data_IF_883130470521
#
_entry.id   IF_883130470521
#
_cell.length_a   1.000
_cell.length_b   1.000
_cell.length_c   1.000
_cell.angle_alpha   90.00
_cell.angle_beta   90.00
_cell.angle_gamma   90.00
#
_symmetry.space_group_name_H-M   'P 1'
#
loop_
_entity.id
_entity.type
_entity.pdbx_description
1 polymer ?
#
# COMPACT_ATOMS: atom_id res chain seq x y z
N UNK A 1 3.69 24.20 -15.34
CA UNK A 1 4.35 22.92 -15.88
C UNK A 1 4.64 23.50 -16.94
N UNK A 2 5.61 22.98 -17.38
CA UNK A 2 5.74 23.15 -19.40
C UNK A 2 5.17 21.80 -20.27
N UNK A 3 5.24 22.04 -21.11
CA UNK A 3 4.17 20.82 -22.31
C UNK A 3 5.54 20.00 -22.43
N UNK A 4 6.75 20.24 -22.29
CA UNK A 4 8.22 19.39 -21.99
C UNK A 4 7.61 18.36 -20.66
N UNK A 5 7.73 18.84 -19.62
CA UNK A 5 7.64 17.98 -18.62
C UNK A 5 6.18 17.02 -18.40
N UNK A 6 5.12 17.84 -19.02
CA UNK A 6 3.89 17.08 -18.95
C UNK A 6 4.15 16.42 -20.16
N UNK A 7 5.12 16.06 -21.34
CA UNK A 7 5.12 15.25 -22.71
C UNK A 7 5.79 13.61 -22.10
N UNK A 8 7.11 14.39 -20.99
CA UNK A 8 7.54 13.15 -20.58
C UNK A 8 6.95 12.48 -19.44
N UNK A 9 6.53 13.18 -17.92
CA UNK A 9 5.61 12.09 -17.63
C UNK A 9 4.41 11.30 -18.11
N UNK A 10 3.70 11.98 -19.35
CA UNK A 10 2.62 11.08 -20.39
C UNK A 10 3.65 9.59 -20.93
N UNK A 11 4.76 9.85 -21.33
CA UNK A 11 5.40 9.04 -21.96
C UNK A 11 6.09 7.97 -20.81
N UNK A 12 6.26 8.10 -19.31
CA UNK A 12 6.91 7.64 -18.44
C UNK A 12 5.41 6.42 -18.11
N UNK A 13 4.71 7.66 -17.93
CA UNK A 13 3.33 6.63 -17.61
C UNK A 13 2.92 5.42 -18.56
N UNK A 14 2.93 6.13 -19.63
CA UNK A 14 2.66 4.87 -20.86
C UNK A 14 3.42 3.53 -20.93
N UNK A 15 4.66 3.97 -20.53
CA UNK A 15 5.65 2.81 -20.78
C UNK A 15 5.56 2.35 -19.43
N UNK A 16 5.06 2.77 -18.17
CA UNK A 16 4.85 2.06 -16.96
C UNK A 16 3.79 0.63 -17.22
N UNK A 17 2.58 0.79 -17.85
CA UNK A 17 1.87 0.63 -18.44
C UNK A 17 2.15 -0.71 -19.57
N UNK A 18 3.21 -0.06 -20.17
CA UNK A 18 3.91 -1.38 -21.17
C UNK A 18 3.90 -2.46 -20.68
N UNK A 19 5.04 -2.62 -19.38
CA UNK A 19 5.70 -3.02 -18.76
C UNK A 19 4.91 -4.06 -18.05
N UNK A 20 3.41 -3.49 -17.77
CA UNK A 20 2.25 -4.46 -17.24
C UNK A 20 1.64 -5.62 -18.46
N UNK A 21 1.94 -5.14 -19.64
CA UNK A 21 1.55 -5.78 -20.49
C UNK A 21 2.28 -7.49 -20.46
N UNK A 22 3.66 -7.42 -20.46
CA UNK A 22 4.39 -8.44 -20.66
C UNK A 22 3.74 -9.45 -19.14
N UNK A 23 3.85 -8.89 -18.29
CA UNK A 23 3.18 -9.51 -16.53
C UNK A 23 1.74 -10.21 -16.92
N UNK A 24 0.89 -9.44 -17.64
CA UNK A 24 -0.66 -9.95 -18.20
C UNK A 24 -0.47 -11.40 -19.09
N UNK A 25 0.40 -10.97 -19.99
CA UNK A 25 0.97 -12.36 -21.04
C UNK A 25 2.02 -13.30 -20.06
N UNK A 26 2.27 -13.06 -19.37
CA UNK A 26 2.78 -14.21 -18.48
C UNK A 26 1.85 -14.81 -17.58
N UNK A 27 0.93 -13.90 -16.81
CA UNK A 27 -0.07 -14.32 -16.21
C UNK A 27 -1.29 -15.48 -17.38
N UNK A 28 -1.58 -15.14 -18.23
CA UNK A 28 -2.33 -16.09 -19.21
C UNK A 28 -1.34 -17.02 -19.74
N UNK A 29 -0.08 -17.18 -19.86
CA UNK A 29 0.99 -18.73 -20.02
C UNK A 29 0.89 -19.33 -18.73
N UNK A 30 0.31 -18.84 -17.52
CA UNK A 30 0.73 -19.85 -17.09
C UNK A 30 -1.05 -20.33 -16.22
N UNK A 31 -2.02 -20.02 -16.42
CA UNK A 31 -3.44 -20.29 -16.28
C UNK A 31 -3.81 -21.18 -17.32
N UNK A 32 -3.19 -21.10 -18.41
CA UNK A 32 -3.34 -21.97 -19.97
C UNK A 32 -2.53 -23.04 -19.24
N UNK A 33 -1.76 -22.99 -18.95
CA UNK A 33 -0.69 -23.96 -18.37
C UNK A 33 -1.24 -25.22 -17.59
N UNK A 34 -1.62 -24.72 -16.44
CA UNK A 34 -2.77 -25.13 -15.14
C UNK A 34 -3.77 -25.53 -15.74
N UNK A 35 -4.88 -25.53 -16.55
CA UNK A 35 -5.81 -25.55 -17.44
C UNK A 35 -5.25 -26.72 -18.37
N UNK A 36 -4.38 -26.64 -19.33
CA UNK A 36 -3.50 -27.86 -20.10
C UNK A 36 -3.33 -29.25 -18.91
N UNK A 37 -2.48 -28.91 -17.63
CA UNK A 37 -2.38 -30.11 -17.03
C UNK A 37 -3.35 -30.33 -16.42
N UNK A 38 -5.08 -30.01 -16.13
CA UNK A 38 -6.08 -29.81 -15.41
C UNK A 38 -5.79 -29.62 -13.92
N UNK A 39 -5.01 -29.16 -13.70
CA UNK A 39 -4.45 -28.34 -11.84
C UNK A 39 -5.35 -27.36 -11.44
N UNK A 40 -5.73 -26.47 -12.65
CA UNK A 40 -6.40 -25.21 -12.22
C UNK A 40 -7.40 -25.21 -11.26
N UNK A 41 -8.57 -26.30 -11.16
CA UNK A 41 -9.43 -26.11 -9.79
C UNK A 41 -8.72 -26.86 -9.15
N UNK A 42 -7.93 -27.54 -8.85
CA UNK A 42 -7.01 -27.78 -7.50
C UNK A 42 -5.83 -26.55 -6.94
N UNK A 43 -5.99 -25.30 -7.79
CA UNK A 43 -5.03 -24.56 -7.28
C UNK A 43 -5.51 -22.95 -7.16
N UNK A 44 -5.11 -22.45 -5.59
CA UNK A 44 -5.56 -21.51 -5.55
C UNK A 44 -4.20 -20.23 -6.39
N UNK A 45 -4.75 -19.36 -6.99
CA UNK A 45 -3.57 -18.29 -7.69
C UNK A 45 -3.97 -17.03 -6.65
N UNK A 46 -3.28 -16.62 -6.33
CA UNK A 46 -3.02 -15.06 -5.38
C UNK A 46 -1.91 -14.56 -6.14
N UNK A 47 -3.07 -12.95 -6.92
CA UNK A 47 -2.16 -11.48 -7.55
C UNK A 47 -2.22 -10.54 -6.79
N UNK A 48 -0.52 -10.19 -6.52
CA UNK A 48 -1.00 -9.33 -5.85
C UNK A 48 0.66 -8.50 -6.27
N UNK A 49 0.52 -7.29 -5.86
CA UNK A 49 1.99 -6.28 -5.40
C UNK A 49 2.47 -6.06 -3.81
N UNK A 50 3.61 -5.75 -3.41
CA UNK A 50 4.52 -5.53 -2.53
C UNK A 50 3.80 -3.92 -2.29
N UNK A 51 3.69 -2.91 -2.86
CA UNK A 51 2.95 -1.83 -2.87
C UNK A 51 2.49 -1.35 -4.03
N UNK A 52 1.77 0.00 -4.15
CA UNK A 52 1.44 0.91 -5.10
C UNK A 52 1.84 2.10 -5.51
N UNK A 53 1.14 2.64 -6.33
CA UNK A 53 1.62 3.89 -6.73
C UNK A 53 0.26 4.87 -6.75
N UNK A 54 -0.30 5.77 -5.25
CA UNK A 54 -1.52 6.62 -5.26
C UNK A 54 -1.83 7.25 -6.18
N UNK A 55 -2.65 6.75 -7.57
CA UNK A 55 -3.14 7.81 -8.23
C UNK A 55 -4.71 7.64 -8.15
N UNK A 56 -5.10 8.04 -7.03
CA UNK A 56 -6.62 8.70 -6.55
C UNK A 56 -7.71 7.12 -6.81
N UNK A 57 -7.30 6.25 -6.75
CA UNK A 57 -7.96 4.72 -7.31
C UNK A 57 -8.30 3.82 -5.76
N UNK A 58 -9.87 3.49 -5.98
CA UNK A 58 -10.54 2.60 -5.52
C UNK A 58 -10.86 2.48 -4.00
N UNK A 59 -12.42 2.21 -3.82
CA UNK A 59 -13.22 1.76 -2.86
C UNK A 59 -12.92 -0.15 -3.28
N UNK A 60 -12.23 -0.66 -2.17
CA UNK A 60 -12.84 -2.46 -1.59
C UNK A 60 -13.84 -2.33 -1.04
N UNK A 61 -14.90 -3.17 -1.18
CA UNK A 61 -15.87 -3.65 -0.08
C UNK A 61 -15.49 -3.80 1.06
N UNK A 62 -14.11 -4.44 1.73
CA UNK A 62 -14.15 -4.50 2.51
C UNK A 62 -12.24 -4.45 2.74
N UNK A 63 -11.32 -4.00 3.75
CA UNK A 63 -10.27 -3.90 3.90
C UNK A 63 -9.56 -5.03 3.63
N UNK A 64 -8.56 -5.48 3.20
CA UNK A 64 -7.35 -6.83 2.67
C UNK A 64 -6.48 -6.28 2.88
N UNK A 65 -5.64 -6.78 3.56
CA UNK A 65 -3.96 -6.69 3.68
C UNK A 65 -2.89 -7.75 3.24
N UNK A 66 -1.65 -6.93 2.95
CA UNK A 66 -0.60 -7.92 2.27
C UNK A 66 -0.23 -9.59 4.17
N UNK A 67 -0.46 -8.66 5.27
CA UNK A 67 -0.20 -9.34 6.21
C UNK A 67 -1.35 -10.57 6.22
N UNK A 68 -2.31 -10.29 5.40
CA UNK A 68 -3.53 -11.31 5.90
C UNK A 68 -3.00 -12.63 5.04
N UNK A 69 -1.97 -12.83 4.36
CA UNK A 69 -2.03 -13.51 3.27
C UNK A 69 -1.41 -14.62 4.18
N UNK A 70 -0.56 -14.74 4.58
CA UNK A 70 0.11 -15.76 5.73
C UNK A 70 -1.32 -16.16 6.26
N UNK A 71 -2.16 -15.70 7.19
CA UNK A 71 -3.27 -16.74 8.27
C UNK A 71 -4.25 -17.08 6.70
N UNK A 72 -4.61 -16.54 5.64
CA UNK A 72 -5.57 -16.88 4.71
C UNK A 72 -4.74 -18.33 3.74
N UNK A 73 -3.75 -18.40 4.07
CA UNK A 73 -2.87 -20.22 3.48
C UNK A 73 -2.75 -20.92 4.53
N UNK A 74 -2.37 -20.53 5.73
CA UNK A 74 -2.67 -21.13 6.78
C UNK A 74 -4.76 -21.70 7.13
N UNK A 75 -5.19 -21.13 6.94
CA UNK A 75 -6.73 -21.37 7.07
C UNK A 75 -7.01 -22.50 5.70
N UNK A 76 -6.73 -22.16 4.80
CA UNK A 76 -7.02 -22.98 3.35
C UNK A 76 -6.17 -24.30 3.37
N UNK A 77 -4.82 -24.61 4.32
CA UNK A 77 -4.42 -25.91 4.53
C UNK A 77 -4.98 -26.41 5.66
N UNK A 78 -5.93 -25.85 6.52
CA UNK A 78 -6.75 -26.12 7.09
C UNK A 78 -6.29 -26.42 8.93
N UNK A 79 -5.22 -25.53 9.34
CA UNK A 79 -4.63 -25.03 10.10
C UNK A 79 -5.43 -24.36 11.02
N UNK A 80 -5.43 -24.71 12.40
CA UNK A 80 -5.88 -23.95 13.57
C UNK A 80 -5.25 -22.73 13.54
N UNK A 81 -6.28 -21.35 13.40
CA UNK A 81 -5.50 -20.32 13.37
C UNK A 81 -5.39 -19.63 14.87
N UNK A 82 -6.31 -20.17 15.80
CA UNK A 82 -5.72 -19.75 17.23
C UNK A 82 -4.73 -20.32 17.93
N UNK A 83 -4.05 -20.97 17.33
CA UNK A 83 -2.62 -21.76 17.55
C UNK A 83 -1.17 -21.25 17.15
N UNK A 84 -1.45 -19.98 15.81
CA UNK A 84 -0.89 -19.09 15.46
C UNK A 84 -0.76 -17.60 15.86
N UNK A 85 0.51 -17.15 15.90
CA UNK A 85 0.90 -16.11 16.20
C UNK A 85 1.02 -14.86 15.14
N UNK A 86 -0.10 -14.15 14.55
CA UNK A 86 -0.35 -13.77 13.29
C UNK A 86 -1.15 -12.47 13.64
N UNK A 87 -0.42 -11.53 12.98
CA UNK A 87 -1.27 -10.00 13.19
C UNK A 87 -2.31 -9.80 11.84
N UNK A 88 -2.53 -10.47 10.88
CA UNK A 88 -3.44 -10.34 9.84
C UNK A 88 -4.57 -11.39 10.45
N UNK A 89 -5.57 -10.96 9.29
CA UNK A 89 -6.83 -12.12 9.77
C UNK A 89 -6.74 -12.92 8.10
N UNK A 90 -7.50 -13.96 8.19
CA UNK A 90 -7.94 -15.04 7.02
C UNK A 90 -9.21 -14.08 6.29
N UNK A 91 -8.86 -13.78 5.48
CA UNK A 91 -9.81 -13.40 4.32
C UNK A 91 -10.52 -14.42 3.68
N UNK A 92 -10.39 -15.58 3.67
CA UNK A 92 -11.43 -16.67 3.39
C UNK A 92 -12.74 -16.85 3.57
N UNK A 93 -13.23 -16.42 4.24
CA UNK A 93 -14.94 -15.86 4.80
C UNK A 93 -15.18 -15.39 3.57
N UNK A 94 -14.36 -14.03 2.78
CA UNK A 94 -14.79 -13.52 2.37
C UNK A 94 -15.21 -13.92 0.63
N UNK A 95 -14.13 -15.21 0.44
CA UNK A 95 -13.99 -15.51 -0.83
C UNK A 95 -15.35 -16.52 -0.78
N UNK A 96 -15.47 -17.77 0.37
CA UNK A 96 -16.45 -18.51 0.35
C UNK A 96 -17.24 -18.14 1.07
N UNK A 97 -18.20 -17.07 1.88
CA UNK A 97 -18.80 -16.86 2.68
C UNK A 97 -19.97 -17.78 3.06
N UNK A 98 -20.40 -18.74 1.70
CA UNK A 98 -21.36 -19.75 2.36
C UNK A 98 -20.46 -21.01 3.30
N UNK A 99 -19.27 -21.42 3.25
CA UNK A 99 -18.50 -21.94 3.67
C UNK A 99 -17.52 -21.60 5.28
N UNK A 100 -17.97 -20.71 5.34
CA UNK A 100 -17.08 -19.64 6.83
C UNK A 100 -17.44 -18.46 6.56
N UNK A 101 -18.13 -18.26 8.40
CA UNK A 101 -18.57 -16.78 8.82
C UNK A 101 -17.10 -15.95 9.16
N UNK A 102 -17.30 -14.91 8.48
CA UNK A 102 -16.15 -13.83 9.15
C UNK A 102 -16.55 -12.46 9.19
N UNK A 103 -15.98 -11.39 9.80
CA UNK A 103 -16.74 -10.31 9.56
C UNK A 103 -14.92 -9.52 8.82
N UNK A 104 -15.10 -8.51 8.15
CA UNK A 104 -14.36 -7.67 7.29
C UNK A 104 -14.11 -6.51 8.53
N UNK A 105 -12.38 -6.56 8.41
CA UNK A 105 -11.96 -5.33 10.03
C UNK A 105 -12.53 -3.75 9.16
N UNK A 106 -12.80 -2.64 9.97
CA UNK A 106 -13.39 -1.81 9.92
C UNK A 106 -12.33 -0.59 9.58
N UNK A 107 -10.80 -1.22 9.78
CA UNK A 107 -9.89 -0.21 9.62
C UNK A 107 -8.71 -0.70 9.96
N UNK A 108 -7.28 -0.28 9.49
CA UNK A 108 -6.42 -0.92 8.95
C UNK A 108 -5.11 0.31 9.38
N UNK A 109 -4.06 -0.52 9.70
CA UNK A 109 -2.83 0.71 9.92
C UNK A 109 -2.03 0.44 8.53
N UNK A 110 -0.96 1.60 8.47
CA UNK A 110 -0.20 1.88 7.43
C UNK A 110 1.07 2.37 8.28
N UNK A 111 2.17 1.76 8.14
CA UNK A 111 3.37 2.50 9.00
C UNK A 111 4.42 2.61 7.66
N UNK A 112 5.12 3.65 8.22
CA UNK A 112 6.53 3.82 7.40
C UNK A 112 7.62 4.17 8.26
N UNK A 113 8.62 3.46 8.00
CA UNK A 113 9.75 4.00 9.15
C UNK A 113 11.00 5.13 8.30
N UNK A 114 11.19 5.93 8.46
CA UNK A 114 12.17 6.43 7.41
C UNK A 114 13.57 6.24 8.16
N UNK A 115 14.19 6.64 7.19
CA UNK A 115 15.64 5.96 6.63
C UNK A 115 16.53 7.38 6.90
N UNK A 116 17.76 7.16 7.43
CA UNK A 116 18.92 8.27 7.45
C UNK A 116 20.08 7.74 8.12
N UNK A 117 21.23 9.01 8.53
CA UNK A 117 22.37 8.69 8.80
C UNK A 117 22.81 10.28 9.53
N UNK A 118 23.04 9.90 11.00
CA UNK A 118 23.67 11.39 11.50
C UNK A 118 25.00 11.68 10.82
N UNK A 119 25.16 11.27 9.78
CA UNK A 119 26.13 11.72 9.34
C UNK A 119 25.92 12.11 7.61
N UNK A 120 26.18 13.42 7.07
CA UNK A 120 25.30 13.85 5.90
C UNK A 120 25.96 12.44 4.52
N UNK A 121 25.04 12.48 3.63
CA UNK A 121 25.01 10.99 2.45
C UNK A 121 26.10 11.42 1.44
N UNK A 122 27.09 10.89 1.26
CA UNK A 122 28.07 10.63 0.40
C UNK A 122 28.24 11.31 -0.94
N UNK A 123 26.87 11.44 -1.69
CA UNK A 123 26.27 11.70 -2.87
C UNK A 123 25.99 13.16 -2.78
N UNK A 124 25.54 13.52 -1.49
CA UNK A 124 25.28 14.85 -1.19
C UNK A 124 25.17 15.34 0.35
N UNK A 125 26.85 16.26 0.82
CA UNK A 125 27.58 16.24 1.33
C UNK A 125 26.83 17.42 2.14
N UNK A 126 26.37 18.39 1.08
CA UNK A 126 25.84 19.92 1.78
C UNK A 126 24.71 19.51 2.25
N UNK A 127 23.60 18.82 1.88
CA UNK A 127 22.35 18.09 2.26
C UNK A 127 21.97 18.16 3.93
N UNK A 128 23.52 18.13 4.62
CA UNK A 128 23.14 17.93 5.83
C UNK A 128 22.76 16.29 6.44
N UNK A 129 22.88 16.28 7.45
CA UNK A 129 22.89 14.81 8.32
C UNK A 129 21.09 14.51 7.96
N UNK A 130 20.26 13.09 8.30
CA UNK A 130 19.96 13.22 8.05
C UNK A 130 18.79 12.28 6.87
N UNK A 131 18.89 12.46 5.62
CA UNK A 131 18.86 11.55 4.58
C UNK A 131 19.34 10.40 4.19
N UNK A 132 18.49 9.58 3.57
CA UNK A 132 19.26 8.55 3.07
C UNK A 132 18.96 8.43 1.06
N UNK A 133 19.62 7.51 0.94
CA UNK A 133 18.95 7.35 -1.07
C UNK A 133 19.37 8.22 -1.88
N UNK A 134 20.06 9.45 -1.51
CA UNK A 134 20.53 10.11 -2.59
C UNK A 134 20.98 9.77 -3.95
N UNK A 135 20.58 10.70 -4.58
CA UNK A 135 21.06 10.77 -6.27
C UNK A 135 22.18 11.65 -5.94
N UNK A 136 23.10 11.56 -7.02
CA UNK A 136 24.31 12.82 -7.55
C UNK A 136 23.50 14.48 -7.79
N UNK A 137 21.95 14.75 -7.91
CA UNK A 137 21.74 15.79 -8.12
C UNK A 137 21.04 16.38 -6.88
N UNK A 138 21.76 15.53 -5.58
CA UNK A 138 20.99 15.94 -4.49
C UNK A 138 19.27 15.64 -4.72
N UNK A 139 18.58 15.06 -4.84
CA UNK A 139 17.55 14.32 -4.41
C UNK A 139 17.52 13.11 -3.37
N UNK A 140 17.11 13.22 -2.41
CA UNK A 140 17.18 12.44 -1.81
C UNK A 140 15.46 11.64 -1.17
N UNK A 141 15.66 10.18 -1.38
CA UNK A 141 13.96 9.85 -1.39
C UNK A 141 13.61 9.39 -0.08
N UNK A 142 14.84 9.26 0.67
CA UNK A 142 14.10 9.02 1.94
C UNK A 142 14.77 9.61 3.21
N UNK A 143 14.42 9.77 4.61
CA UNK A 143 14.89 10.79 5.59
C UNK A 143 14.15 10.32 7.12
N UNK A 144 15.15 10.74 8.17
CA UNK A 144 14.73 10.16 9.43
C UNK A 144 13.42 10.38 9.89
N UNK A 145 12.97 11.94 9.78
CA UNK A 145 11.38 12.32 9.85
C UNK A 145 10.13 11.96 9.04
N UNK A 146 10.71 11.02 7.96
CA UNK A 146 9.71 10.59 7.19
C UNK A 146 9.24 8.83 7.76
N UNK A 147 9.06 9.67 9.62
CA UNK A 147 8.39 8.08 9.96
C UNK A 147 7.15 8.67 10.61
N UNK A 148 5.97 7.48 10.19
CA UNK A 148 4.59 7.55 10.58
C UNK A 148 4.23 6.53 10.40
N UNK A 149 2.87 7.00 11.11
CA UNK A 149 2.04 5.80 11.53
C UNK A 149 0.26 6.48 10.81
N UNK A 150 -0.49 5.64 10.28
CA UNK A 150 -1.61 6.01 10.04
C UNK A 150 -2.69 5.34 10.51
N UNK A 151 -3.81 5.64 10.26
CA UNK A 151 -4.97 4.76 10.55
C UNK A 151 -5.86 4.88 9.32
N UNK A 152 -6.31 4.21 9.00
CA UNK A 152 -7.44 4.30 7.50
C UNK A 152 -8.66 3.18 8.23
N UNK A 153 -9.62 4.06 8.21
CA UNK A 153 -11.15 3.64 8.68
C UNK A 153 -11.79 3.61 7.37
N UNK A 154 -12.43 2.01 7.47
CA UNK A 154 -13.63 2.25 6.02
C UNK A 154 -14.62 1.81 6.58
N UNK A 155 -15.50 2.74 7.36
CA UNK A 155 -16.45 2.57 7.15
C UNK A 155 -17.83 3.52 6.56
N UNK A 156 -19.28 3.11 6.31
CA UNK A 156 -20.38 3.50 5.56
C UNK A 156 -20.29 4.93 6.06
N UNK A 157 -20.42 5.12 7.41
CA UNK A 157 -20.38 6.72 7.81
C UNK A 157 -19.16 7.15 8.08
N UNK A 158 -17.99 6.63 8.02
CA UNK A 158 -16.58 6.72 8.69
C UNK A 158 -15.66 6.68 7.38
N UNK A 159 -14.99 7.76 6.65
CA UNK A 159 -14.04 7.33 5.39
C UNK A 159 -12.79 8.20 5.93
N UNK A 160 -12.09 7.64 6.74
CA UNK A 160 -11.41 8.94 7.37
C UNK A 160 -9.32 8.48 7.69
N UNK A 161 -8.62 9.28 6.70
CA UNK A 161 -7.26 8.40 7.08
C UNK A 161 -6.50 9.58 7.82
N UNK A 162 -6.14 9.43 9.29
CA UNK A 162 -5.60 9.85 10.35
C UNK A 162 -3.70 9.40 10.17
N UNK A 163 -2.60 10.28 10.24
CA UNK A 163 -1.45 10.11 10.44
C UNK A 163 -0.76 10.54 11.07
N UNK A 164 0.10 10.43 11.76
CA UNK A 164 0.92 11.32 12.88
C UNK A 164 2.41 10.90 12.65
N UNK A 165 3.14 11.64 12.65
CA UNK A 165 4.98 11.65 12.00
C UNK A 165 5.66 11.86 13.08
N UNK A 166 6.08 11.04 13.39
CA UNK A 166 7.49 10.67 14.34
C UNK A 166 8.74 11.90 14.51
N UNK A 167 8.36 13.14 14.55
CA UNK A 167 9.07 14.16 14.57
C UNK A 167 8.89 15.05 15.25
N UNK A 168 9.78 16.24 15.53
CA UNK A 168 9.74 17.14 16.84
C UNK A 168 9.07 18.18 16.34
N UNK A 169 8.16 18.36 15.35
CA UNK A 169 6.78 19.71 15.05
C UNK A 169 5.30 19.00 15.80
N UNK A 170 5.04 17.80 15.72
CA UNK A 170 3.92 16.90 16.10
C UNK A 170 3.30 16.91 15.01
N UNK A 171 3.82 16.66 13.52
CA UNK A 171 2.83 16.92 12.46
C UNK A 171 2.01 15.49 12.65
N UNK A 172 0.76 16.20 12.41
CA UNK A 172 -0.77 15.40 11.71
C UNK A 172 -1.16 15.59 10.88
N UNK A 173 -1.85 14.54 10.18
CA UNK A 173 -2.75 14.91 8.80
C UNK A 173 -4.04 14.00 9.02
N UNK A 174 -4.84 15.00 8.69
CA UNK A 174 -6.35 14.25 8.39
C UNK A 174 -7.10 14.35 7.68
N UNK A 175 -7.34 13.41 6.48
CA UNK A 175 -8.38 13.34 5.26
C UNK A 175 -9.47 12.91 5.77
N UNK A 176 -10.53 13.29 5.19
CA UNK A 176 -12.04 12.74 4.82
C UNK A 176 -12.24 12.39 3.48
N UNK A 177 -11.93 10.88 3.31
CA UNK A 177 -11.62 10.33 2.07
C UNK A 177 -12.95 10.85 1.04
N UNK A 178 -14.07 10.82 1.87
CA UNK A 178 -16.23 11.01 1.31
C UNK A 178 -15.84 12.39 1.01
N UNK A 179 -15.34 13.49 1.31
CA UNK A 179 -15.19 14.73 0.85
C UNK A 179 -14.07 15.22 0.01
N UNK A 180 -12.91 14.41 0.31
CA UNK A 180 -11.34 14.90 0.06
C UNK A 180 -10.78 13.34 -0.74
N UNK A 181 -11.43 12.58 -1.46
CA UNK A 181 -10.85 11.53 -2.38
C UNK A 181 -9.46 11.15 -2.53
N UNK A 182 -8.84 12.55 -2.86
CA UNK A 182 -7.77 13.13 -3.45
C UNK A 182 -6.72 13.06 -2.03
N UNK A 183 -7.27 13.34 -1.26
CA UNK A 183 -6.43 13.83 0.24
C UNK A 183 -5.53 15.04 -0.03
N UNK A 184 -5.92 16.21 -0.92
CA UNK A 184 -5.58 17.42 -0.90
C UNK A 184 -5.68 18.17 0.31
N UNK A 185 -6.78 18.21 1.13
CA UNK A 185 -6.95 18.91 2.45
C UNK A 185 -6.77 18.69 3.75
N UNK A 186 -5.52 18.88 4.06
CA UNK A 186 -5.22 18.53 5.40
C UNK A 186 -6.64 19.06 6.74
N UNK A 187 -7.16 18.46 7.29
CA UNK A 187 -8.14 19.11 7.97
C UNK A 187 -8.01 19.62 8.92
N UNK A 188 -7.12 18.91 9.27
CA UNK A 188 -6.11 19.30 11.02
C UNK A 188 -5.84 20.63 10.70
N UNK A 189 -5.19 21.52 9.85
CA UNK A 189 -4.40 22.54 9.62
C UNK A 189 -6.11 23.82 9.55
N UNK A 190 -7.41 23.26 9.10
CA UNK A 190 -8.31 23.73 8.91
C UNK A 190 -8.98 24.38 10.18
N UNK A 191 -8.56 24.05 11.58
CA UNK A 191 -8.96 24.34 12.95
C UNK A 191 -8.46 25.10 13.29
N UNK A 192 -8.29 26.77 12.67
CA UNK A 192 -7.48 27.32 13.61
C UNK A 192 -8.90 27.83 14.52
N UNK A 193 -8.16 27.92 15.73
CA UNK A 193 -9.21 28.30 17.14
C UNK A 193 -9.12 29.86 16.90
#
# INVERSE_FOLDING_TARGET
MTESSVNFLDDAYRRRWQTLLSVDDMVESLVQKLESIKELDNTYVFYTSDNGYHTGQFSLPAPVLSIDLAPTLLDISGVNLSSVDLDGQSFLPLMAPSLRNGSARPFFLVEYTGEGQQTPDPACPNMGPGLSHCFPDCVCEDSLNNTYACVRTLQPQLDLQYCEFADSESFVEVYNLTSDPHQLQNIVKQTSC
#
